data_IF_189990222399
#
_entry.id   IF_189990222399
#
_cell.length_a   1.000
_cell.length_b   1.000
_cell.length_c   1.000
_cell.angle_alpha   90.00
_cell.angle_beta   90.00
_cell.angle_gamma   90.00
#
_symmetry.space_group_name_H-M   'P 1'
#
loop_
_entity.id
_entity.type
_entity.pdbx_description
1 polymer ?
#
# COMPACT_ATOMS: atom_id res chain seq x y z
N UNK A 1 -7.52 22.60 -4.98
CA UNK A 1 -8.33 23.54 -3.46
C UNK A 1 -9.48 22.47 -4.13
N UNK A 2 -10.21 21.58 -3.25
CA UNK A 2 -11.09 21.10 -3.59
C UNK A 2 -12.18 21.21 -2.74
N UNK A 3 -13.17 22.12 -4.02
CA UNK A 3 -14.72 22.43 -3.03
C UNK A 3 -14.92 21.42 -1.77
N UNK A 4 -15.31 22.19 -0.44
CA UNK A 4 -15.47 21.42 0.27
C UNK A 4 -17.22 21.51 0.16
N UNK A 5 -17.72 20.94 -0.47
CA UNK A 5 -19.06 21.39 -0.93
C UNK A 5 -20.51 19.55 -0.46
N UNK A 6 -19.46 19.08 0.30
CA UNK A 6 -20.59 17.64 1.04
C UNK A 6 -20.29 18.02 2.20
N UNK A 7 -21.51 17.60 3.12
CA UNK A 7 -21.83 17.62 4.48
C UNK A 7 -20.71 17.13 5.00
N UNK A 8 -20.01 16.03 5.89
CA UNK A 8 -19.22 15.51 7.02
C UNK A 8 -20.71 14.32 7.05
N UNK A 9 -21.04 13.60 6.42
CA UNK A 9 -21.87 12.34 6.40
C UNK A 9 -20.44 11.42 6.42
N UNK A 10 -20.34 10.59 7.72
CA UNK A 10 -19.48 9.59 7.68
C UNK A 10 -20.44 7.96 7.11
N UNK A 11 -20.78 7.97 5.95
CA UNK A 11 -20.88 6.73 5.64
C UNK A 11 -21.10 6.57 4.18
N UNK A 12 -20.00 6.68 3.27
CA UNK A 12 -19.55 6.57 2.34
C UNK A 12 -19.65 5.03 1.74
N UNK A 13 -20.26 4.45 1.16
CA UNK A 13 -19.38 3.15 0.79
C UNK A 13 -17.72 2.82 0.45
N UNK A 14 -17.21 3.10 0.75
CA UNK A 14 -15.55 3.39 0.65
C UNK A 14 -14.87 2.17 -0.31
N UNK A 15 -15.69 1.93 -1.93
CA UNK A 15 -14.79 1.13 -2.29
C UNK A 15 -13.27 2.29 -3.02
N UNK A 16 -12.33 1.46 -2.78
CA UNK A 16 -10.95 1.42 -2.65
C UNK A 16 -10.75 2.60 -3.83
N UNK A 17 -9.78 3.55 -4.26
CA UNK A 17 -10.10 3.92 -5.57
C UNK A 17 -8.84 3.18 -6.36
N UNK A 18 -9.72 2.65 -7.58
CA UNK A 18 -8.89 1.84 -8.56
C UNK A 18 -7.80 2.83 -9.07
N UNK A 19 -8.01 4.15 -9.58
CA UNK A 19 -7.38 5.20 -10.70
C UNK A 19 -6.16 5.97 -9.64
N UNK A 20 -5.21 5.89 -10.21
CA UNK A 20 -3.44 6.38 -9.61
C UNK A 20 -4.21 7.54 -10.34
N UNK A 21 -3.63 8.81 -9.63
CA UNK A 21 -4.09 10.36 -10.27
C UNK A 21 -3.14 10.18 -11.53
N UNK A 22 -3.63 11.20 -12.48
CA UNK A 22 -2.64 10.91 -14.24
C UNK A 22 -1.38 11.76 -13.59
N UNK A 23 -1.05 12.69 -12.98
CA UNK A 23 0.21 13.57 -12.44
C UNK A 23 1.38 12.28 -12.22
N UNK A 24 0.69 10.58 -11.51
CA UNK A 24 1.30 10.32 -11.05
C UNK A 24 1.82 8.74 -11.38
N UNK A 25 0.90 8.55 -12.69
CA UNK A 25 1.21 7.40 -13.71
C UNK A 25 2.50 7.16 -14.26
N UNK A 26 2.84 8.38 -14.86
CA UNK A 26 4.28 7.64 -14.82
C UNK A 26 5.15 7.75 -14.60
N UNK A 27 5.18 8.09 -13.28
CA UNK A 27 5.94 7.74 -11.95
C UNK A 27 5.78 6.10 -12.01
N UNK A 28 4.75 5.83 -11.81
CA UNK A 28 4.18 4.20 -11.33
C UNK A 28 4.89 3.38 -12.31
N UNK A 29 4.30 3.97 -13.52
CA UNK A 29 4.99 2.80 -14.96
C UNK A 29 6.29 2.53 -15.28
N UNK A 30 6.91 4.21 -15.13
CA UNK A 30 8.49 3.42 -14.95
C UNK A 30 9.40 2.68 -13.26
N UNK A 31 8.03 2.67 -12.62
CA UNK A 31 8.58 1.58 -11.74
C UNK A 31 8.15 0.35 -11.92
N UNK A 32 6.90 0.29 -11.87
CA UNK A 32 6.21 -0.84 -12.28
C UNK A 32 6.38 -1.61 -13.74
N UNK A 33 7.76 -1.97 -13.87
CA UNK A 33 7.98 -2.72 -15.06
C UNK A 33 7.37 -3.75 -15.58
N UNK A 34 6.86 -4.79 -14.90
CA UNK A 34 6.40 -6.14 -15.04
C UNK A 34 4.94 -6.13 -15.40
N UNK A 35 4.24 -4.69 -15.57
CA UNK A 35 3.06 -4.20 -15.38
C UNK A 35 2.20 -4.70 -14.68
N UNK A 36 2.16 -4.90 -13.42
CA UNK A 36 1.41 -5.31 -12.34
C UNK A 36 0.10 -4.26 -12.36
N UNK A 37 -0.87 -5.05 -11.83
CA UNK A 37 -2.36 -4.40 -11.77
C UNK A 37 -2.64 -3.78 -10.83
N UNK A 38 -3.03 -2.23 -10.71
CA UNK A 38 -3.44 -1.41 -9.60
C UNK A 38 -4.71 -2.45 -8.69
N UNK A 39 -4.37 -2.68 -7.88
CA UNK A 39 -5.27 -3.33 -6.90
C UNK A 39 -6.22 -1.56 -6.41
N UNK A 40 -5.40 -0.79 -5.88
CA UNK A 40 -5.77 0.01 -5.03
C UNK A 40 -5.04 0.94 -5.05
N UNK A 41 -5.05 2.48 -5.15
CA UNK A 41 -3.99 3.82 -5.63
C UNK A 41 -4.93 4.48 -4.24
N UNK A 42 -4.45 5.70 -3.42
CA UNK A 42 -5.36 6.02 -2.38
C UNK A 42 -4.35 7.36 -2.59
N UNK A 43 -4.54 8.68 -2.94
CA UNK A 43 -3.50 9.88 -2.58
C UNK A 43 -3.33 9.89 -1.36
N UNK A 44 -2.16 10.44 -0.83
CA UNK A 44 -1.94 10.47 0.62
C UNK A 44 -0.62 11.92 0.63
N UNK A 45 -0.41 12.47 1.87
CA UNK A 45 0.76 12.61 1.95
C UNK A 45 2.23 11.80 2.89
N UNK A 46 3.14 11.46 2.54
CA UNK A 46 4.23 11.18 3.04
C UNK A 46 4.41 11.65 4.87
N UNK A 47 4.44 11.02 5.73
CA UNK A 47 4.81 11.57 6.75
C UNK A 47 6.67 11.06 6.37
N UNK A 48 6.79 10.65 8.00
CA UNK A 48 8.37 10.06 8.24
C UNK A 48 8.60 8.32 7.49
N UNK A 49 9.33 8.19 7.02
CA UNK A 49 9.24 6.82 6.50
C UNK A 49 11.05 6.52 6.22
N UNK A 50 11.28 4.97 5.96
CA UNK A 50 13.11 5.00 5.37
C UNK A 50 13.11 5.31 3.64
N UNK A 51 14.16 5.85 3.66
CA UNK A 51 14.17 6.30 2.19
C UNK A 51 12.73 7.77 1.50
N UNK A 52 11.74 7.75 2.49
CA UNK A 52 11.05 8.75 2.27
C UNK A 52 11.12 9.60 2.98
N UNK A 53 11.35 10.94 2.02
CA UNK A 53 11.52 12.30 3.12
C UNK A 53 9.82 13.10 3.28
N UNK A 54 9.51 13.55 4.45
CA UNK A 54 8.50 13.75 4.76
C UNK A 54 7.65 15.09 4.21
N UNK A 55 6.43 15.11 3.99
CA UNK A 55 5.59 16.26 3.21
C UNK A 55 5.57 16.01 1.96
N UNK A 56 6.12 14.88 1.18
CA UNK A 56 5.62 14.49 -0.20
C UNK A 56 4.02 14.13 0.00
N UNK A 57 3.68 15.04 -1.20
CA UNK A 57 2.17 14.39 -2.08
C UNK A 57 2.19 13.51 -2.76
N UNK A 58 1.55 12.15 -2.58
CA UNK A 58 1.73 10.95 -3.77
C UNK A 58 0.82 10.44 -3.71
N UNK A 59 0.45 9.04 -3.45
CA UNK A 59 -0.78 8.01 -3.54
C UNK A 59 0.26 6.87 -3.10
N UNK A 60 -0.14 6.20 -2.21
CA UNK A 60 -0.30 4.79 -1.41
C UNK A 60 -0.59 3.58 -2.74
N UNK A 61 0.28 2.53 -3.03
CA UNK A 61 -0.57 2.10 -4.30
C UNK A 61 -0.25 0.60 -3.68
N UNK A 62 -1.55 -0.50 -4.08
CA UNK A 62 -1.20 -1.51 -3.65
C UNK A 62 -1.56 -2.14 -5.22
N UNK A 63 -0.78 -3.90 -5.27
CA UNK A 63 -0.95 -4.18 -6.70
C UNK A 63 -1.57 -5.67 -6.82
N UNK A 64 -2.41 -5.88 -7.60
CA UNK A 64 -2.83 -7.58 -7.48
C UNK A 64 -2.01 -8.61 -7.47
N UNK A 65 -0.87 -8.70 -8.18
CA UNK A 65 0.60 -9.53 -8.37
C UNK A 65 0.79 -9.74 -6.73
N UNK A 66 1.41 -8.84 -6.27
CA UNK A 66 2.07 -8.69 -5.28
C UNK A 66 1.25 -8.01 -3.93
N UNK A 67 0.32 -8.57 -3.54
CA UNK A 67 -0.75 -7.86 -2.83
C UNK A 67 0.39 -7.46 -0.96
N UNK A 68 1.45 -8.04 -0.63
CA UNK A 68 2.17 -8.01 0.23
C UNK A 68 3.42 -6.71 0.08
N UNK A 69 3.56 -6.37 -1.10
CA UNK A 69 4.19 -4.85 -1.17
C UNK A 69 3.28 -4.06 -1.60
N UNK A 70 3.64 -2.77 -0.98
CA UNK A 70 2.88 -1.32 -1.28
C UNK A 70 4.13 -0.36 -1.71
N UNK A 71 3.48 0.35 -2.74
CA UNK A 71 4.75 1.35 -3.13
C UNK A 71 3.85 2.84 -3.12
N UNK A 72 4.64 3.34 -2.40
CA UNK A 72 4.35 4.77 -2.38
C UNK A 72 5.23 5.51 -4.00
N UNK A 73 4.22 6.38 -4.32
CA UNK A 73 4.62 7.26 -5.78
C UNK A 73 4.23 8.56 -5.03
N UNK A 74 5.11 9.60 -5.77
CA UNK A 74 5.01 10.75 -5.15
C UNK A 74 6.15 12.03 -6.44
N UNK A 75 5.91 13.04 -5.98
CA UNK A 75 7.03 13.98 -6.96
C UNK A 75 7.33 15.02 -5.97
N UNK A 76 8.48 15.14 -5.67
CA UNK A 76 9.44 16.12 -5.18
C UNK A 76 10.00 17.28 -6.07
N UNK A 77 9.00 18.20 -5.98
CA UNK A 77 9.40 19.34 -7.33
C UNK A 77 9.13 18.68 -8.28
N UNK A 78 10.35 18.68 -8.93
CA UNK A 78 9.76 17.97 -10.45
C UNK A 78 10.68 16.66 -10.32
N UNK A 79 11.61 15.91 -8.80
CA UNK A 79 12.12 15.13 -8.65
C UNK A 79 11.00 13.78 -8.55
N UNK A 80 10.78 13.03 -9.60
CA UNK A 80 9.71 11.40 -8.99
C UNK A 80 10.52 10.78 -7.62
N UNK A 81 9.37 10.08 -7.17
CA UNK A 81 9.51 9.43 -5.75
C UNK A 81 8.72 8.36 -6.24
N UNK A 82 9.30 6.79 -6.01
CA UNK A 82 8.72 5.74 -5.71
C UNK A 82 9.97 5.03 -4.85
N UNK A 83 8.71 4.18 -4.14
CA UNK A 83 9.59 3.88 -2.64
C UNK A 83 8.29 2.45 -2.69
N UNK A 84 8.85 1.17 -2.79
CA UNK A 84 8.37 -0.05 -2.40
C UNK A 84 8.41 -0.29 -1.19
N UNK A 85 7.82 -0.67 -0.64
CA UNK A 85 7.36 -1.32 0.71
C UNK A 85 7.27 -2.86 0.76
N UNK A 86 8.15 -3.61 1.82
CA UNK A 86 7.57 -5.02 1.93
C UNK A 86 6.86 -4.97 3.30
N UNK A 87 5.85 -5.51 3.39
CA UNK A 87 4.72 -5.61 4.46
C UNK A 87 5.02 -6.85 5.23
N UNK A 88 5.70 -8.08 4.99
CA UNK A 88 6.58 -9.02 6.12
C UNK A 88 7.03 -8.44 6.67
N UNK A 89 6.76 -9.08 7.62
CA UNK A 89 7.07 -8.82 9.50
C UNK A 89 6.69 -7.33 9.88
N UNK A 90 5.93 -6.91 9.14
CA UNK A 90 5.09 -5.36 9.67
C UNK A 90 3.62 -5.42 10.18
N UNK A 91 3.31 -4.56 10.81
CA UNK A 91 2.34 -4.51 11.18
C UNK A 91 1.61 -3.15 11.13
N UNK A 92 -0.02 -2.85 10.98
CA UNK A 92 -0.54 -2.10 10.43
C UNK A 92 -1.11 -1.22 11.95
N UNK A 93 -0.80 0.15 11.86
CA UNK A 93 -1.64 1.14 12.77
C UNK A 93 -2.46 1.82 11.93
N UNK A 94 -3.61 2.10 12.44
CA UNK A 94 -4.58 3.28 12.32
C UNK A 94 -4.07 4.61 13.32
N UNK A 95 -3.88 5.80 12.96
CA UNK A 95 -3.87 6.80 14.33
C UNK A 95 -5.01 8.19 13.68
N UNK A 96 -6.26 7.71 14.59
CA UNK A 96 -7.25 9.01 14.08
C UNK A 96 -6.87 10.36 14.58
N UNK A 97 -6.84 11.45 13.64
CA UNK A 97 -6.25 12.93 14.09
C UNK A 97 -7.72 13.66 13.85
N UNK A 98 -8.02 15.06 14.62
CA UNK A 98 -8.60 15.61 14.06
C UNK A 98 -8.88 16.30 12.56
N UNK A 99 -7.91 16.64 12.07
CA UNK A 99 -7.71 16.59 10.55
C UNK A 99 -6.95 16.04 9.49
N UNK A 100 -6.42 14.60 9.74
CA UNK A 100 -6.52 13.75 8.95
C UNK A 100 -6.17 12.09 9.85
N UNK A 101 -5.90 10.89 8.85
CA UNK A 101 -6.08 9.95 9.09
C UNK A 101 -5.11 9.40 8.83
N UNK A 102 -4.27 8.92 9.69
CA UNK A 102 -2.41 8.29 9.43
C UNK A 102 -2.63 6.61 9.35
N UNK A 103 -2.22 6.57 8.75
CA UNK A 103 -1.55 5.21 8.65
C UNK A 103 -0.38 4.90 8.84
N UNK A 104 0.43 3.90 9.63
CA UNK A 104 1.05 3.13 10.01
C UNK A 104 1.89 2.28 10.04
N UNK A 105 2.81 1.81 9.38
CA UNK A 105 3.23 0.45 8.45
C UNK A 105 4.47 0.48 9.48
N UNK A 106 4.94 -0.50 10.56
CA UNK A 106 6.05 -0.28 11.44
C UNK A 106 6.33 -2.16 11.48
N UNK A 107 7.48 -2.16 11.91
CA UNK A 107 8.02 -3.63 12.05
C UNK A 107 7.58 -4.31 13.12
N UNK A 108 6.95 -5.24 13.25
CA UNK A 108 6.21 -6.31 14.75
C UNK A 108 7.30 -6.38 15.70
N UNK A 109 8.62 -6.81 15.44
CA UNK A 109 9.86 -7.09 16.47
C UNK A 109 10.10 -5.38 16.80
N UNK A 110 9.45 -4.14 17.44
CA UNK A 110 9.76 -3.42 18.10
C UNK A 110 10.08 -2.31 17.30
N UNK A 111 11.57 -1.74 17.84
CA UNK A 111 12.47 -0.61 16.50
C UNK A 111 12.75 -0.50 15.69
N UNK A 112 12.36 -1.17 14.60
CA UNK A 112 12.31 -1.33 13.14
C UNK A 112 11.96 -0.53 12.35
N UNK A 113 11.96 -0.74 11.08
CA UNK A 113 11.28 0.50 9.83
C UNK A 113 9.71 0.90 10.06
N UNK A 114 9.93 2.44 10.14
CA UNK A 114 8.62 3.17 10.06
C UNK A 114 8.51 3.84 9.36
N UNK A 115 7.08 3.64 8.98
CA UNK A 115 6.40 4.62 7.86
C UNK A 115 4.94 5.24 8.32
N UNK A 116 4.88 6.47 7.69
CA UNK A 116 3.83 6.60 8.37
C UNK A 116 3.18 7.67 7.06
N UNK A 117 1.62 7.48 6.52
CA UNK A 117 1.04 8.13 5.70
C UNK A 117 -0.04 8.93 6.24
N UNK A 118 -0.13 9.89 5.73
CA UNK A 118 -0.97 10.90 6.21
C UNK A 118 -2.45 11.32 5.19
N UNK A 119 -3.66 10.75 5.46
CA UNK A 119 -4.75 11.19 4.58
C UNK A 119 -5.97 12.12 5.40
N UNK A 120 -6.40 13.30 4.55
CA UNK A 120 -7.38 13.81 4.91
C UNK A 120 -8.73 13.22 5.37
N UNK A 121 -8.84 13.97 6.56
CA UNK A 121 -9.68 13.07 7.55
C UNK A 121 -10.90 12.76 6.60
N UNK A 122 -11.25 13.61 5.19
CA UNK A 122 -12.54 13.01 4.46
C UNK A 122 -11.97 11.63 4.00
N UNK A 123 -11.40 11.02 3.88
CA UNK A 123 -10.87 9.47 3.25
C UNK A 123 -10.84 8.89 4.89
N UNK A 124 -11.39 8.86 6.22
CA UNK A 124 -11.37 8.16 6.89
C UNK A 124 -12.05 6.62 6.71
N UNK A 125 -12.88 6.53 5.99
CA UNK A 125 -13.30 5.34 5.36
C UNK A 125 -12.38 4.27 5.22
N UNK A 126 -12.13 4.97 3.61
CA UNK A 126 -10.61 4.04 2.93
C UNK A 126 -9.71 3.82 3.63
N UNK A 127 -9.14 4.52 4.51
CA UNK A 127 -8.24 4.58 5.35
C UNK A 127 -8.27 3.00 6.67
N UNK A 128 -10.01 3.00 6.98
CA UNK A 128 -10.29 2.04 7.70
C UNK A 128 -9.66 0.59 6.96
N UNK A 129 -10.72 0.82 5.64
CA UNK A 129 -10.71 -0.48 4.63
C UNK A 129 -9.39 -0.84 4.48
N UNK A 130 -8.35 0.11 3.76
CA UNK A 130 -7.21 -0.35 4.01
C UNK A 130 -6.27 -0.67 4.90
N UNK A 131 -6.64 -0.59 6.29
CA UNK A 131 -6.01 -1.07 7.25
C UNK A 131 -6.76 -2.32 7.62
N UNK A 132 -7.95 -2.51 7.61
CA UNK A 132 -8.15 -3.96 7.55
C UNK A 132 -7.83 -5.24 6.38
N UNK A 133 -7.96 -4.38 5.04
CA UNK A 133 -7.32 -5.19 4.42
C UNK A 133 -5.79 -6.14 4.70
N UNK A 134 -5.29 -5.06 5.02
CA UNK A 134 -3.34 -5.04 4.96
C UNK A 134 -3.24 -5.84 6.28
N UNK A 135 -4.16 -5.58 7.13
CA UNK A 135 -4.01 -6.90 8.40
C UNK A 135 -4.61 -8.40 7.84
N UNK A 136 -5.73 -8.13 7.10
CA UNK A 136 -6.47 -9.55 6.77
C UNK A 136 -5.19 -10.67 5.77
N UNK A 137 -4.25 -9.55 4.79
CA UNK A 137 -3.39 -10.15 3.95
C UNK A 137 -2.38 -10.76 4.71
N UNK A 138 -1.63 -10.30 5.58
CA UNK A 138 -0.88 -10.63 6.68
C UNK A 138 -1.07 -11.53 7.62
N UNK A 139 -2.27 -12.22 7.73
CA UNK A 139 -2.61 -13.05 8.83
C UNK A 139 -2.79 -14.11 7.77
N UNK A 140 -3.12 -14.05 6.54
CA UNK A 140 -2.89 -14.98 6.25
C UNK A 140 -1.50 -15.74 5.49
N UNK A 141 -1.42 -17.01 5.61
CA UNK A 141 -0.48 -17.36 5.48
C UNK A 141 0.05 -17.55 4.10
N UNK A 142 1.04 -17.32 3.68
CA UNK A 142 1.84 -17.06 2.05
C UNK A 142 1.66 -18.82 1.30
N UNK A 143 0.77 -19.22 1.04
CA UNK A 143 0.33 -20.51 0.43
C UNK A 143 2.38 -20.47 -0.49
N UNK A 144 3.51 -20.84 0.03
CA UNK A 144 4.58 -21.13 -0.55
C UNK A 144 4.62 -22.19 -1.46
N UNK A 145 4.28 -21.90 -2.43
CA UNK A 145 4.04 -22.62 -3.37
C UNK A 145 5.16 -24.03 -3.36
N UNK A 146 5.00 -25.20 -3.05
CA UNK A 146 6.12 -25.97 -2.95
C UNK A 146 6.60 -26.55 -4.55
N UNK A 147 7.82 -25.89 -5.16
CA UNK A 147 7.92 -27.06 -6.14
C UNK A 147 7.55 -28.23 -6.28
N UNK A 148 6.75 -28.48 -7.22
CA UNK A 148 6.78 -30.04 -7.81
C UNK A 148 7.90 -30.80 -8.02
N UNK A 149 8.06 -31.79 -7.03
CA UNK A 149 9.64 -32.67 -7.39
C UNK A 149 9.15 -33.39 -7.86
N UNK A 150 9.94 -33.52 -9.28
CA UNK A 150 9.64 -34.32 -10.31
C UNK A 150 9.61 -36.33 -9.76
N UNK A 151 8.69 -36.26 -10.99
CA UNK A 151 8.54 -37.92 -10.91
C UNK A 151 9.83 -38.50 -11.41
N UNK A 152 10.11 -39.98 -10.31
CA UNK A 152 11.14 -40.81 -10.85
C UNK A 152 10.24 -42.26 -11.22
N UNK A 153 9.94 -42.85 -12.36
CA UNK A 153 9.39 -43.62 -12.12
C UNK A 153 11.23 -44.92 -12.40
N UNK A 154 11.01 -46.34 -11.48
CA UNK A 154 11.97 -47.13 -11.79
C UNK A 154 11.18 -48.30 -11.66
N UNK A 155 10.88 -48.89 -12.42
CA UNK A 155 10.81 -50.40 -12.93
C UNK A 155 11.59 -51.37 -12.71
N UNK A 156 11.12 -52.16 -11.65
CA UNK A 156 12.30 -53.44 -10.85
C UNK A 156 11.85 -54.09 -10.81
N UNK A 157 11.57 -55.19 -11.82
CA UNK A 157 11.84 -57.00 -12.08
C UNK A 157 12.42 -57.36 -11.03
N UNK A 158 11.84 -58.12 -10.49
CA UNK A 158 12.08 -59.52 -10.30
C UNK A 158 10.98 -60.51 -10.29
#
# INVERSE_FOLDING_TARGET
WRKLNEPAFFHREATLPLNLPAKLAPVFTKQNLLGETIAWAVPCVSGRGRRIAPNIFGALVATNEEPRKLTFVGRKGSKPVAQTIELDGMTIAREPKFLSENLVIFQAEGRGQKYSFIFPRSRAAEVERIGNYLRRILRSPVATETPLQGATATSGVT
#
